data_IF_700916923265
#
_entry.id   IF_700916923265
#
_cell.length_a   1.000
_cell.length_b   1.000
_cell.length_c   1.000
_cell.angle_alpha   90.00
_cell.angle_beta   90.00
_cell.angle_gamma   90.00
#
_symmetry.space_group_name_H-M   'P 1'
#
loop_
_entity.id
_entity.type
_entity.pdbx_description
1 polymer ?
#
# COMPACT_ATOMS: atom_id res chain seq x y z
N UNK A 1 -28.14 -18.29 -9.72
CA UNK A 1 -28.32 -17.22 -8.80
C UNK A 1 -28.34 -15.72 -9.30
N UNK A 2 -28.72 -14.71 -8.99
CA UNK A 2 -28.40 -13.51 -9.92
C UNK A 2 -27.18 -12.60 -8.82
N UNK A 3 -26.72 -11.63 -9.46
CA UNK A 3 -25.45 -10.90 -8.67
C UNK A 3 -25.66 -10.86 -7.21
N UNK A 4 -27.36 -9.79 -7.17
CA UNK A 4 -27.92 -9.47 -6.02
C UNK A 4 -27.74 -10.72 -5.06
N UNK A 5 -28.34 -11.73 -5.55
CA UNK A 5 -28.49 -12.83 -4.23
C UNK A 5 -27.28 -13.17 -3.84
N UNK A 6 -26.24 -13.74 -4.69
CA UNK A 6 -24.68 -13.76 -4.50
C UNK A 6 -24.35 -12.79 -3.64
N UNK A 7 -24.35 -11.29 -4.04
CA UNK A 7 -24.05 -10.64 -3.01
C UNK A 7 -24.48 -10.69 -1.43
N UNK A 8 -25.50 -10.70 -1.33
CA UNK A 8 -26.35 -11.16 -0.20
C UNK A 8 -26.14 -12.32 0.51
N UNK A 9 -25.84 -13.46 -0.09
CA UNK A 9 -25.53 -14.75 0.42
C UNK A 9 -23.49 -14.56 0.59
N UNK A 10 -23.00 -13.16 0.33
CA UNK A 10 -21.55 -13.53 0.51
C UNK A 10 -21.19 -14.52 -0.37
N UNK A 11 -20.85 -15.16 -1.27
CA UNK A 11 -20.85 -16.41 -1.98
C UNK A 11 -19.65 -15.72 -3.04
N UNK A 12 -18.58 -15.64 -3.13
CA UNK A 12 -17.47 -15.55 -4.02
C UNK A 12 -17.90 -15.36 -5.65
N UNK A 13 -17.24 -14.17 -6.19
CA UNK A 13 -17.80 -13.80 -7.29
C UNK A 13 -16.95 -14.52 -8.34
N UNK A 14 -17.25 -14.97 -9.68
CA UNK A 14 -16.27 -14.80 -10.62
C UNK A 14 -15.79 -13.35 -11.46
N UNK A 15 -15.20 -13.66 -12.32
CA UNK A 15 -14.57 -12.81 -13.31
C UNK A 15 -15.49 -12.12 -13.47
N UNK A 16 -16.45 -12.48 -13.92
CA UNK A 16 -17.68 -11.79 -14.73
C UNK A 16 -18.50 -10.80 -13.83
N UNK A 17 -18.94 -12.06 -12.98
CA UNK A 17 -19.64 -10.72 -12.12
C UNK A 17 -18.76 -9.69 -11.07
N UNK A 18 -17.73 -10.16 -10.88
CA UNK A 18 -16.86 -9.09 -10.67
C UNK A 18 -16.56 -7.86 -11.57
N UNK A 19 -16.84 -8.44 -12.68
CA UNK A 19 -16.62 -6.94 -13.72
C UNK A 19 -17.99 -6.35 -13.65
N UNK A 20 -19.25 -6.75 -13.65
CA UNK A 20 -20.44 -6.39 -13.42
C UNK A 20 -20.83 -5.70 -12.01
N UNK A 21 -20.10 -5.86 -11.17
CA UNK A 21 -20.33 -4.71 -10.04
C UNK A 21 -20.45 -3.51 -10.56
N UNK A 22 -19.28 -3.07 -11.30
CA UNK A 22 -18.73 -1.54 -11.91
C UNK A 22 -20.73 -1.31 -12.51
N UNK A 23 -21.39 -1.98 -13.15
CA UNK A 23 -23.11 -1.45 -13.15
C UNK A 23 -23.83 -1.33 -12.37
N UNK A 24 -23.40 -1.56 -11.03
CA UNK A 24 -24.40 -1.22 -9.69
C UNK A 24 -23.89 0.33 -9.59
N UNK A 25 -25.35 1.29 -9.23
CA UNK A 25 -25.30 2.31 -8.67
C UNK A 25 -24.22 2.10 -7.21
N UNK A 26 -23.85 3.48 -7.07
CA UNK A 26 -22.97 3.51 -5.87
C UNK A 26 -23.48 2.85 -4.15
N UNK A 27 -24.34 3.73 -3.95
CA UNK A 27 -24.84 2.77 -2.99
C UNK A 27 -25.46 1.47 -2.39
N UNK A 28 -26.01 1.00 -3.85
CA UNK A 28 -26.25 -0.81 -3.48
C UNK A 28 -24.75 -1.26 -3.54
N UNK A 29 -23.26 -0.75 -4.07
CA UNK A 29 -22.21 -1.25 -3.66
C UNK A 29 -22.07 -1.26 -2.53
N UNK A 30 -21.97 0.33 -1.44
CA UNK A 30 -21.64 0.39 -0.64
C UNK A 30 -22.78 -0.38 0.50
N UNK A 31 -23.69 -0.69 0.25
CA UNK A 31 -24.43 -1.47 1.07
C UNK A 31 -24.23 -3.13 1.55
N UNK A 32 -23.55 -3.62 0.51
CA UNK A 32 -22.73 -4.75 0.51
C UNK A 32 -21.61 -5.02 0.73
N UNK A 33 -20.84 -3.84 0.61
CA UNK A 33 -19.41 -3.79 1.05
C UNK A 33 -19.59 -3.05 2.68
N UNK A 34 -20.18 -2.22 2.77
CA UNK A 34 -20.54 -2.19 4.69
C UNK A 34 -20.68 -3.53 4.97
N UNK A 35 -21.96 -4.06 4.84
CA UNK A 35 -22.58 -5.78 5.19
C UNK A 35 -21.30 -6.34 5.41
N UNK A 36 -20.67 -6.37 4.16
CA UNK A 36 -18.94 -7.34 3.94
C UNK A 36 -18.23 -6.99 5.66
N UNK A 37 -17.55 -5.67 5.63
CA UNK A 37 -16.72 -5.13 6.75
C UNK A 37 -17.44 -5.16 7.82
N UNK A 38 -18.39 -5.07 8.04
CA UNK A 38 -19.44 -4.93 9.59
C UNK A 38 -19.21 -6.36 10.06
N UNK A 39 -19.51 -7.52 9.18
CA UNK A 39 -19.44 -9.05 9.50
C UNK A 39 -17.70 -9.19 9.90
N UNK A 40 -16.66 -8.52 9.67
CA UNK A 40 -15.13 -8.78 9.54
C UNK A 40 -14.73 -8.21 10.63
N UNK A 41 -15.32 -6.89 10.77
CA UNK A 41 -14.67 -5.63 11.99
C UNK A 41 -15.77 -4.80 12.78
N UNK A 42 -16.86 -5.30 12.60
CA UNK A 42 -18.50 -4.74 13.62
C UNK A 42 -17.76 -3.35 13.24
N UNK A 43 -18.28 -2.45 13.93
CA UNK A 43 -18.31 -0.93 13.79
C UNK A 43 -16.26 -0.40 14.18
N UNK A 44 -15.35 -1.05 13.77
CA UNK A 44 -13.44 -0.78 14.36
C UNK A 44 -13.11 0.01 12.84
N UNK A 45 -12.60 0.91 13.26
CA UNK A 45 -11.70 1.55 12.02
C UNK A 45 -9.95 1.61 12.44
N UNK A 46 -9.76 0.57 11.94
CA UNK A 46 -8.10 0.62 12.32
C UNK A 46 -7.12 1.59 11.88
N UNK A 47 -6.15 1.80 12.56
CA UNK A 47 -4.77 2.68 12.18
C UNK A 47 -3.80 2.38 13.00
N UNK A 48 -2.21 3.24 12.39
CA UNK A 48 -1.61 2.97 13.56
C UNK A 48 -0.81 4.13 13.60
N UNK A 49 0.39 4.15 14.41
CA UNK A 49 1.58 5.32 14.84
C UNK A 49 2.33 4.65 14.13
N UNK A 50 2.76 5.30 12.67
CA UNK A 50 4.11 4.83 12.04
C UNK A 50 4.69 6.47 11.38
N UNK A 51 6.12 6.35 11.31
CA UNK A 51 6.68 6.92 10.29
C UNK A 51 7.57 6.48 8.68
N UNK A 52 6.93 7.13 8.15
CA UNK A 52 7.05 6.91 6.21
C UNK A 52 9.30 7.49 6.58
N UNK A 53 9.99 6.45 5.97
CA UNK A 53 11.23 7.36 5.63
C UNK A 53 11.30 6.70 4.10
N UNK A 54 12.09 7.82 3.55
CA UNK A 54 12.57 7.50 1.98
C UNK A 54 14.38 7.72 1.76
N UNK A 55 14.85 6.90 2.10
CA UNK A 55 16.42 7.12 2.23
C UNK A 55 16.88 7.60 0.76
N UNK A 56 16.07 7.72 -0.37
CA UNK A 56 17.22 7.91 -1.43
C UNK A 56 15.55 8.59 -2.66
N UNK A 57 15.51 9.47 -2.98
CA UNK A 57 15.09 10.07 -4.61
C UNK A 57 16.05 9.13 -6.12
N UNK A 58 16.79 9.18 -5.22
CA UNK A 58 17.53 8.73 -7.10
C UNK A 58 17.84 7.13 -7.48
N UNK A 59 16.51 7.57 -8.74
CA UNK A 59 16.43 5.93 -9.05
C UNK A 59 16.61 5.63 -10.54
N UNK A 60 17.07 4.77 -10.95
CA UNK A 60 17.49 3.92 -11.76
C UNK A 60 16.00 3.43 -12.91
N UNK A 61 15.07 3.48 -12.35
CA UNK A 61 14.24 3.46 -13.25
C UNK A 61 12.89 4.69 -13.75
N UNK A 62 12.51 4.95 -14.54
CA UNK A 62 11.71 5.72 -15.49
C UNK A 62 10.41 5.42 -15.29
N UNK A 63 9.78 5.71 -14.05
CA UNK A 63 8.22 5.51 -13.80
C UNK A 63 7.38 6.91 -14.53
N UNK A 64 6.44 7.17 -15.37
CA UNK A 64 6.16 8.09 -15.91
C UNK A 64 4.85 8.52 -14.92
N UNK A 65 4.54 7.98 -13.71
CA UNK A 65 4.00 8.21 -12.89
C UNK A 65 4.66 8.79 -12.01
N UNK A 66 5.81 8.59 -11.17
CA UNK A 66 6.37 9.19 -10.62
C UNK A 66 7.10 10.28 -10.43
N UNK A 67 6.21 11.30 -9.47
CA UNK A 67 7.17 12.36 -9.19
C UNK A 67 8.13 12.46 -7.99
N UNK A 68 8.48 11.75 -7.17
CA UNK A 68 9.09 11.35 -6.60
C UNK A 68 10.47 11.25 -6.58
N UNK A 69 11.06 10.73 -8.24
CA UNK A 69 12.25 10.45 -8.51
C UNK A 69 13.12 11.96 -8.68
N UNK A 70 14.21 11.57 -8.18
CA UNK A 70 15.19 13.15 -8.79
C UNK A 70 15.29 12.95 -10.60
N UNK A 71 14.20 13.88 -10.86
CA UNK A 71 14.36 14.29 -12.52
C UNK A 71 14.00 15.30 -12.98
N UNK A 72 14.19 15.88 -14.41
CA UNK A 72 14.06 17.41 -14.57
C UNK A 72 12.98 18.10 -14.01
N UNK A 73 11.50 17.19 -13.73
CA UNK A 73 10.76 17.86 -12.49
C UNK A 73 10.95 18.52 -11.14
N UNK A 74 12.30 17.31 -11.04
CA UNK A 74 12.59 17.06 -9.37
C UNK A 74 13.73 17.43 -9.64
N UNK A 75 14.39 18.33 -9.87
CA UNK A 75 16.11 18.23 -9.66
C UNK A 75 17.15 18.16 -8.63
N UNK A 76 16.00 18.08 -7.32
CA UNK A 76 17.02 17.98 -5.87
C UNK A 76 17.51 16.38 -5.99
N UNK A 77 18.22 15.86 -6.32
CA UNK A 77 18.84 14.39 -5.86
C UNK A 77 19.18 14.42 -4.48
N UNK A 78 19.03 12.97 -3.52
CA UNK A 78 19.31 12.87 -2.32
C UNK A 78 19.56 11.85 -1.70
N UNK A 79 20.58 11.61 -1.38
CA UNK A 79 20.68 9.86 0.04
C UNK A 79 20.78 10.33 0.83
N UNK A 80 20.41 10.02 2.01
CA UNK A 80 20.21 10.29 3.43
C UNK A 80 21.44 9.68 4.02
N UNK A 81 22.05 9.88 4.88
CA UNK A 81 23.00 9.28 5.81
C UNK A 81 22.19 8.31 7.03
N UNK A 82 23.48 6.93 7.00
CA UNK A 82 22.46 6.47 7.98
C UNK A 82 22.37 6.95 9.60
N UNK A 83 23.00 7.94 9.70
CA UNK A 83 22.98 8.93 11.39
C UNK A 83 21.96 9.58 10.92
N UNK A 84 21.38 10.36 10.08
CA UNK A 84 20.07 11.29 9.27
C UNK A 84 19.04 10.18 9.83
N UNK A 85 18.75 8.94 9.74
CA UNK A 85 17.86 8.14 9.35
C UNK A 85 17.80 7.49 10.40
N UNK A 86 19.00 7.14 11.56
CA UNK A 86 18.91 6.94 13.32
C UNK A 86 18.28 7.96 14.03
N UNK A 87 18.48 9.28 13.65
CA UNK A 87 17.53 10.01 14.25
C UNK A 87 15.85 10.55 14.04
N UNK A 88 16.15 10.05 12.85
CA UNK A 88 14.59 10.09 12.89
C UNK A 88 13.88 9.00 13.28
N UNK A 89 14.54 7.78 13.26
CA UNK A 89 13.89 6.78 14.08
C UNK A 89 14.04 7.28 15.39
N UNK A 90 15.09 7.66 15.93
CA UNK A 90 14.78 8.00 17.54
C UNK A 90 13.71 8.82 17.80
N UNK A 91 13.32 9.87 17.06
CA UNK A 91 12.52 10.99 17.36
C UNK A 91 10.91 10.41 17.36
N UNK A 92 11.05 9.57 15.32
CA UNK A 92 9.38 9.22 16.22
C UNK A 92 9.63 7.74 16.85
N UNK A 93 10.28 7.10 17.63
CA UNK A 93 10.22 6.66 18.79
C UNK A 93 9.79 6.70 19.81
N UNK A 94 10.11 8.32 19.88
CA UNK A 94 9.98 9.33 21.44
C UNK A 94 9.00 9.52 21.11
N UNK A 95 8.18 9.59 20.27
CA UNK A 95 7.18 10.03 19.83
C UNK A 95 5.54 8.91 19.67
N UNK A 96 6.27 7.91 20.04
CA UNK A 96 5.40 6.95 20.23
C UNK A 96 5.06 5.70 18.69
N UNK A 97 5.79 5.98 17.95
CA UNK A 97 5.72 5.29 16.87
C UNK A 97 6.31 4.08 17.04
N UNK A 98 5.57 2.88 16.53
CA UNK A 98 5.34 1.55 16.84
C UNK A 98 5.92 0.74 15.11
N UNK A 99 5.95 1.60 13.61
CA UNK A 99 6.28 0.83 12.35
C UNK A 99 7.32 2.01 12.19
N UNK A 100 8.55 1.66 11.22
CA UNK A 100 8.95 2.82 10.32
C UNK A 100 8.96 2.30 8.74
N UNK A 101 8.44 2.44 8.22
CA UNK A 101 7.98 2.17 6.72
C UNK A 101 9.04 2.73 6.06
N UNK A 102 10.10 1.75 5.07
CA UNK A 102 11.17 2.32 4.41
C UNK A 102 11.01 1.84 3.13
N UNK A 103 10.31 3.06 2.61
CA UNK A 103 10.40 2.97 0.74
C UNK A 103 11.68 3.35 0.09
N UNK A 104 12.38 3.17 -1.01
CA UNK A 104 13.37 3.86 -1.28
C UNK A 104 12.92 4.19 -3.07
N UNK A 105 13.87 5.14 -3.53
CA UNK A 105 14.31 4.71 -5.30
C UNK A 105 15.26 3.77 -5.75
N UNK A 106 15.40 3.30 -6.15
CA UNK A 106 16.16 2.06 -7.11
C UNK A 106 17.61 2.31 -7.30
N UNK A 107 18.29 2.87 -6.36
CA UNK A 107 19.91 3.74 -6.11
C UNK A 107 20.66 2.97 -6.44
N UNK A 108 20.91 2.71 -7.97
CA UNK A 108 22.30 1.73 -8.22
C UNK A 108 23.39 1.95 -7.47
N UNK A 109 23.76 3.38 -7.20
CA UNK A 109 25.29 3.68 -6.35
C UNK A 109 25.37 3.58 -5.36
N UNK A 110 24.02 3.36 -4.07
CA UNK A 110 24.45 3.16 -2.66
C UNK A 110 24.99 1.65 -2.00
N UNK A 111 24.63 0.77 -3.14
CA UNK A 111 25.51 -0.42 -2.69
C UNK A 111 24.03 -1.08 -2.02
N UNK A 112 23.69 -2.53 -2.14
CA UNK A 112 23.31 -3.87 -1.69
C UNK A 112 23.51 -3.47 0.14
N UNK A 113 24.91 -3.26 0.69
CA UNK A 113 25.41 -3.29 1.78
C UNK A 113 24.86 -2.21 2.46
N UNK A 114 24.46 -1.19 2.19
CA UNK A 114 23.86 0.49 2.59
C UNK A 114 22.85 -0.26 3.42
N UNK A 115 21.81 -0.79 2.07
CA UNK A 115 20.66 -1.14 2.91
C UNK A 115 20.27 -2.11 3.74
N UNK A 116 21.23 -2.68 4.19
CA UNK A 116 21.52 -4.30 5.21
C UNK A 116 21.53 -3.29 6.36
N UNK A 117 22.76 -2.55 6.54
CA UNK A 117 23.48 -2.11 7.40
C UNK A 117 22.16 -0.89 8.19
N UNK A 118 21.17 -0.37 7.46
CA UNK A 118 20.47 0.67 8.41
C UNK A 118 19.83 -0.49 8.93
N UNK A 119 18.86 -1.59 8.23
CA UNK A 119 18.05 -2.17 9.26
C UNK A 119 18.20 -2.85 10.33
N UNK A 120 20.07 -3.19 10.01
CA UNK A 120 20.46 -3.94 11.67
C UNK A 120 20.85 -2.63 12.72
N UNK A 121 20.65 -1.88 11.91
CA UNK A 121 21.53 -0.81 12.71
C UNK A 121 20.35 -0.11 13.56
N UNK A 122 18.80 0.10 13.11
CA UNK A 122 17.73 0.06 13.40
C UNK A 122 16.97 -0.92 14.56
N UNK A 123 17.27 -2.05 14.57
CA UNK A 123 17.12 -3.35 15.06
C UNK A 123 18.15 -3.52 16.20
N UNK A 124 19.25 -2.84 16.26
CA UNK A 124 20.32 -2.65 17.26
C UNK A 124 19.78 -1.92 18.51
N UNK A 125 19.25 -0.56 17.69
CA UNK A 125 18.71 0.43 18.79
C UNK A 125 17.05 0.29 19.09
N UNK A 126 16.47 -0.46 18.31
CA UNK A 126 15.12 -0.11 18.79
C UNK A 126 14.59 -1.70 18.16
N UNK A 127 15.01 -2.79 19.30
CA UNK A 127 14.27 -4.16 19.22
C UNK A 127 13.01 -4.33 18.32
N UNK A 128 12.11 -3.81 19.18
CA UNK A 128 10.87 -4.07 19.39
C UNK A 128 10.04 -3.02 18.03
N UNK A 129 11.04 -2.43 17.67
CA UNK A 129 10.21 -1.52 16.53
C UNK A 129 9.81 -2.35 15.00
N UNK A 130 8.81 -2.48 14.96
CA UNK A 130 8.67 -3.02 13.12
C UNK A 130 9.17 -2.20 12.31
N UNK A 131 10.47 -2.93 11.33
CA UNK A 131 10.89 -2.75 10.05
C UNK A 131 10.13 -2.71 8.74
N UNK A 132 8.82 -2.33 8.09
CA UNK A 132 8.89 -2.78 7.12
C UNK A 132 9.19 -2.33 6.10
N UNK A 133 9.67 -2.51 5.22
CA UNK A 133 10.71 -2.46 4.35
C UNK A 133 11.02 -3.22 2.72
N UNK A 134 11.12 -2.68 1.89
CA UNK A 134 11.89 -3.37 0.72
C UNK A 134 10.42 -3.94 0.00
N UNK A 135 9.88 -3.15 -0.86
CA UNK A 135 9.03 -3.86 -1.75
C UNK A 135 9.46 -4.51 -2.71
N UNK A 136 8.33 -5.52 -3.65
CA UNK A 136 8.90 -6.11 -4.44
C UNK A 136 9.73 -6.14 -5.60
N UNK A 137 9.34 -4.28 -6.06
CA UNK A 137 10.07 -4.08 -6.76
C UNK A 137 11.33 -3.71 -6.64
N UNK A 138 12.07 -3.50 -5.18
CA UNK A 138 12.91 -2.86 -4.39
C UNK A 138 13.86 -4.35 -4.81
N UNK A 139 13.17 -5.28 -4.26
CA UNK A 139 14.02 -6.94 -4.33
C UNK A 139 14.63 -7.27 -5.69
N UNK A 140 13.37 -7.25 -6.92
CA UNK A 140 13.47 -7.52 -8.10
C UNK A 140 14.99 -6.85 -8.74
N UNK A 141 14.75 -5.45 -8.22
CA UNK A 141 15.56 -4.33 -9.07
C UNK A 141 17.44 -4.50 -8.29
N UNK A 142 17.08 -4.94 -6.98
CA UNK A 142 18.66 -5.51 -6.42
C UNK A 142 19.24 -6.74 -6.85
N UNK A 143 18.04 -7.76 -7.20
CA UNK A 143 18.02 -8.93 -7.89
C UNK A 143 19.45 -9.19 -9.07
N UNK A 144 18.21 -8.10 -9.87
CA UNK A 144 19.07 -8.15 -11.54
C UNK A 144 20.06 -7.45 -11.48
N UNK A 145 20.23 -6.08 -10.41
CA UNK A 145 21.25 -5.03 -10.34
C UNK A 145 23.19 -5.63 -9.89
N UNK A 146 22.61 -6.89 -9.07
CA UNK A 146 23.56 -7.57 -8.36
C UNK A 146 24.07 -8.73 -8.32
N UNK A 147 23.16 -9.64 -9.28
CA UNK A 147 23.09 -10.73 -9.97
C UNK A 147 22.54 -11.93 -8.74
N UNK A 148 21.73 -11.34 -8.03
CA UNK A 148 21.16 -12.35 -6.66
C UNK A 148 20.04 -12.72 -7.10
N UNK A 149 19.48 -14.14 -6.59
CA UNK A 149 18.60 -14.57 -6.58
C UNK A 149 16.71 -13.72 -6.23
N UNK A 150 16.49 -13.65 -5.88
CA UNK A 150 15.05 -13.14 -5.12
C UNK A 150 15.29 -13.94 -3.67
N UNK A 151 15.11 -14.98 -3.69
CA UNK A 151 15.75 -15.81 -2.28
C UNK A 151 16.69 -15.38 -1.38
N UNK A 152 17.96 -15.12 -1.92
CA UNK A 152 18.90 -14.54 -1.78
C UNK A 152 19.05 -13.19 -0.77
N UNK A 153 17.83 -12.49 -1.49
CA UNK A 153 18.04 -11.12 -1.47
C UNK A 153 16.83 -10.84 -0.39
N UNK A 154 15.77 -11.98 0.01
CA UNK A 154 14.94 -12.16 1.26
C UNK A 154 15.64 -12.30 2.28
N UNK A 155 16.14 -13.63 2.05
CA UNK A 155 16.80 -13.97 3.02
C UNK A 155 17.56 -13.24 3.76
N UNK A 156 18.14 -12.27 3.43
CA UNK A 156 19.46 -11.32 3.80
C UNK A 156 18.62 -9.96 4.07
N UNK A 157 17.39 -9.55 3.80
CA UNK A 157 16.44 -8.99 4.28
C UNK A 157 16.10 -9.37 5.77
N UNK A 158 15.84 -10.68 5.99
CA UNK A 158 15.29 -11.31 7.29
C UNK A 158 16.37 -11.34 7.96
N UNK A 159 17.46 -12.12 7.78
CA UNK A 159 18.57 -11.77 8.49
C UNK A 159 18.86 -10.44 9.23
N UNK A 160 19.05 -9.21 8.47
CA UNK A 160 19.07 -7.69 8.90
C UNK A 160 18.19 -6.91 9.57
N UNK A 161 17.01 -7.91 9.45
CA UNK A 161 15.20 -7.81 10.52
C UNK A 161 14.68 -6.75 10.07
N UNK A 162 14.26 -7.39 8.49
CA UNK A 162 13.05 -6.57 8.00
C UNK A 162 12.13 -7.29 8.06
N UNK A 163 10.83 -6.98 9.13
CA UNK A 163 9.77 -7.67 9.81
C UNK A 163 8.40 -8.15 8.57
N UNK A 164 8.55 -6.82 7.57
CA UNK A 164 7.27 -7.17 6.94
C UNK A 164 7.43 -6.25 5.54
N UNK A 165 6.47 -7.02 4.38
CA UNK A 165 6.96 -6.40 3.12
C UNK A 165 6.27 -5.15 2.43
N UNK A 166 6.18 -4.09 1.85
CA UNK A 166 5.15 -3.02 1.64
C UNK A 166 4.81 -3.81 0.31
N UNK A 167 3.37 -3.55 -0.57
CA UNK A 167 2.48 -3.50 -1.19
C UNK A 167 3.38 -3.31 -2.24
N UNK A 168 4.33 -1.87 -3.06
CA UNK A 168 4.67 -0.66 -3.64
C UNK A 168 5.42 -1.73 -4.91
N UNK A 169 5.16 -1.59 -6.55
CA UNK A 169 5.49 -1.89 -7.17
C UNK A 169 4.44 -2.60 -8.31
N UNK A 170 3.26 -3.13 -7.55
CA UNK A 170 2.52 -3.55 -7.80
C UNK A 170 1.53 -3.25 -8.98
N UNK A 171 1.32 -1.76 -8.81
CA UNK A 171 0.92 -0.61 -9.73
C UNK A 171 -0.71 -1.16 -10.26
N UNK A 172 -0.22 -1.95 -11.77
CA UNK A 172 -1.52 -2.63 -11.97
C UNK A 172 -0.97 -3.96 -12.89
N UNK A 173 -1.23 -4.70 -13.01
CA UNK A 173 -0.75 -6.30 -13.18
C UNK A 173 -1.05 -6.42 -15.05
N UNK A 174 -1.73 -5.52 -15.66
CA UNK A 174 -1.54 -5.46 -17.05
C UNK A 174 -0.27 -5.55 -17.88
N UNK A 175 0.19 -6.27 -18.09
CA UNK A 175 1.51 -5.80 -18.79
C UNK A 175 1.89 -4.68 -19.98
N UNK A 176 0.34 -4.48 -20.50
CA UNK A 176 0.68 -3.35 -21.65
C UNK A 176 0.84 -2.10 -21.01
N UNK A 177 -0.49 -2.34 -20.25
CA UNK A 177 -0.51 -0.48 -19.21
C UNK A 177 0.96 -0.47 -18.32
N UNK A 178 1.78 -1.43 -18.29
CA UNK A 178 2.91 -1.30 -17.21
C UNK A 178 3.84 -1.34 -18.28
N UNK A 179 4.23 -1.66 -19.53
CA UNK A 179 4.80 -0.79 -20.34
C UNK A 179 4.95 0.40 -20.46
N UNK A 180 3.76 0.88 -20.13
CA UNK A 180 3.19 2.21 -20.62
C UNK A 180 3.52 3.39 -19.53
N UNK A 181 3.07 2.83 -18.28
CA UNK A 181 3.39 3.36 -16.97
C UNK A 181 4.81 3.51 -16.42
N UNK A 182 5.74 2.38 -16.09
CA UNK A 182 6.71 2.14 -15.71
C UNK A 182 7.38 0.76 -16.20
N UNK A 183 8.02 0.98 -17.23
CA UNK A 183 8.61 0.34 -18.62
C UNK A 183 9.78 -0.04 -17.52
N UNK A 184 10.44 -1.49 -17.49
CA UNK A 184 11.42 -2.13 -16.81
C UNK A 184 10.84 -1.93 -15.08
N UNK A 185 10.69 -2.24 -14.71
CA UNK A 185 10.17 -2.08 -13.09
C UNK A 185 9.96 -3.54 -13.31
N UNK A 186 9.45 -3.85 -11.71
CA UNK A 186 9.23 -5.96 -11.59
C UNK A 186 8.20 -5.76 -12.51
N UNK A 187 7.75 -7.25 -13.10
CA UNK A 187 6.88 -7.53 -14.03
C UNK A 187 5.97 -7.74 -13.09
N UNK A 188 4.77 -8.37 -13.74
CA UNK A 188 3.76 -8.22 -12.38
C UNK A 188 3.56 -9.95 -11.68
N UNK A 189 4.31 -11.09 -13.04
CA UNK A 189 4.48 -11.92 -12.41
C UNK A 189 5.11 -12.18 -11.33
N UNK A 190 6.96 -11.83 -11.63
CA UNK A 190 7.66 -11.61 -10.41
C UNK A 190 7.19 -11.11 -9.25
N UNK A 191 6.71 -9.94 -9.49
CA UNK A 191 5.56 -9.58 -8.01
C UNK A 191 4.89 -10.19 -7.12
N UNK A 192 4.08 -11.10 -7.88
CA UNK A 192 3.30 -12.25 -7.01
C UNK A 192 4.73 -13.16 -6.73
N UNK A 193 5.32 -14.07 -7.34
CA UNK A 193 6.35 -14.60 -6.84
C UNK A 193 6.77 -14.14 -5.83
N UNK A 194 7.84 -13.09 -5.98
CA UNK A 194 7.84 -12.15 -4.39
C UNK A 194 7.73 -12.41 -3.53
N UNK A 195 6.30 -11.90 -3.31
CA UNK A 195 5.30 -11.61 -2.46
C UNK A 195 5.10 -13.33 -1.81
N UNK A 196 4.77 -14.60 -3.00
CA UNK A 196 4.88 -15.94 -2.63
C UNK A 196 6.05 -16.44 -1.67
N UNK A 197 7.22 -16.04 -2.56
CA UNK A 197 8.51 -16.42 -1.30
C UNK A 197 8.21 -15.87 -0.01
N UNK A 198 8.42 -14.35 -0.02
CA UNK A 198 8.34 -14.00 1.46
C UNK A 198 7.04 -14.41 2.32
N UNK A 199 6.09 -15.02 2.02
CA UNK A 199 4.66 -15.77 2.85
C UNK A 199 5.12 -17.10 3.04
N UNK A 200 5.55 -17.67 2.31
CA UNK A 200 6.53 -19.29 2.21
C UNK A 200 7.35 -19.05 3.64
N UNK A 201 7.94 -17.70 3.89
CA UNK A 201 8.82 -17.90 4.80
C UNK A 201 7.95 -17.46 6.52
N UNK A 202 6.83 -17.59 6.12
CA UNK A 202 5.56 -17.14 7.27
C UNK A 202 5.51 -15.90 7.62
N UNK A 203 6.06 -14.99 6.59
CA UNK A 203 6.19 -13.27 6.87
C UNK A 203 4.26 -12.93 5.95
N UNK A 204 4.05 -11.85 6.55
CA UNK A 204 3.19 -11.23 5.65
C UNK A 204 3.55 -9.64 5.47
N UNK A 205 2.31 -9.48 4.70
CA UNK A 205 3.18 -8.59 3.55
C UNK A 205 1.61 -7.97 3.58
N UNK A 206 1.90 -6.18 2.16
CA UNK A 206 0.50 -5.69 2.26
C UNK A 206 0.67 -6.32 0.35
N UNK A 207 -0.56 -5.86 0.02
CA UNK A 207 -0.89 -5.60 -1.73
C UNK A 207 -1.47 -4.13 -2.02
N UNK A 208 -1.13 -3.33 -3.44
CA UNK A 208 -1.44 -2.22 -3.32
C UNK A 208 -1.54 -2.63 -5.12
N UNK A 209 -2.90 -1.31 -5.72
CA UNK A 209 -3.11 -0.93 -6.62
C UNK A 209 -3.05 0.11 -7.12
N UNK A 210 -2.04 0.71 -8.07
CA UNK A 210 -2.42 2.03 -8.31
C UNK A 210 -3.80 2.08 -9.40
N UNK A 211 -4.45 3.11 -9.38
CA UNK A 211 -5.69 3.10 -10.30
C UNK A 211 -6.15 4.85 -10.58
N UNK A 212 -6.88 5.14 -11.60
CA UNK A 212 -7.43 6.24 -11.96
C UNK A 212 -6.28 7.17 -12.74
N UNK A 213 -5.37 6.06 -13.30
CA UNK A 213 -4.88 6.76 -14.39
C UNK A 213 -4.88 6.11 -15.81
N UNK A 214 -4.22 5.17 -16.95
CA UNK A 214 -4.58 4.76 -18.17
C UNK A 214 -5.01 3.69 -17.93
N UNK A 215 -5.42 2.52 -17.04
CA UNK A 215 -5.57 1.08 -17.01
C UNK A 215 -6.94 1.45 -17.33
N UNK A 216 -7.91 0.05 -17.72
CA UNK A 216 -9.42 0.13 -17.75
C UNK A 216 -9.92 -0.82 -16.50
N UNK A 217 -11.41 -0.76 -16.04
CA UNK A 217 -12.12 -1.33 -14.93
C UNK A 217 -11.60 -3.41 -15.36
N UNK A 218 -11.53 -3.46 -16.50
CA UNK A 218 -11.10 -4.89 -16.53
C UNK A 218 -9.63 -5.22 -16.14
N UNK A 219 -8.84 -4.24 -15.74
CA UNK A 219 -7.64 -4.21 -15.71
C UNK A 219 -7.62 -4.13 -14.19
N UNK A 220 -8.23 -3.28 -13.09
CA UNK A 220 -8.33 -3.23 -12.02
C UNK A 220 -9.10 -4.79 -11.22
N UNK A 221 -10.47 -5.05 -12.45
CA UNK A 221 -10.77 -6.42 -11.90
C UNK A 221 -9.59 -7.85 -11.75
N UNK A 222 -8.68 -7.90 -12.84
CA UNK A 222 -7.56 -8.97 -13.65
C UNK A 222 -6.80 -8.53 -12.46
N UNK A 223 -6.24 -7.38 -11.60
CA UNK A 223 -5.51 -7.24 -10.89
C UNK A 223 -5.76 -7.89 -9.67
N UNK A 224 -7.00 -7.88 -9.00
CA UNK A 224 -7.83 -7.82 -7.81
C UNK A 224 -7.93 -9.26 -8.08
N UNK A 225 -8.41 -10.09 -8.79
CA UNK A 225 -8.34 -11.66 -8.61
C UNK A 225 -6.84 -12.33 -8.54
N UNK A 226 -5.51 -11.96 -9.57
CA UNK A 226 -4.59 -12.47 -9.71
C UNK A 226 -4.20 -11.93 -7.91
N UNK A 227 -4.13 -11.02 -7.41
CA UNK A 227 -3.87 -10.95 -5.59
C UNK A 227 -5.29 -12.09 -5.08
N UNK A 228 -6.29 -12.29 -4.91
CA UNK A 228 -6.96 -13.47 -4.27
C UNK A 228 -6.61 -14.66 -5.00
N UNK A 229 -6.23 -14.77 -5.90
CA UNK A 229 -5.41 -16.12 -6.10
C UNK A 229 -4.08 -16.20 -5.34
N UNK A 230 -3.20 -15.93 -5.24
CA UNK A 230 -2.34 -15.59 -4.21
C UNK A 230 -2.44 -15.76 -2.67
N UNK A 231 -3.71 -15.15 -2.66
CA UNK A 231 -4.25 -14.90 -1.15
C UNK A 231 -4.35 -16.67 -0.74
N UNK A 232 -5.47 -16.94 -1.79
CA UNK A 232 -6.01 -18.35 -1.34
C UNK A 232 -5.00 -19.62 -1.52
N UNK A 233 -3.79 -19.52 -2.16
CA UNK A 233 -2.41 -20.23 -1.76
C UNK A 233 -2.08 -19.76 -0.33
N UNK A 234 -1.28 -18.75 -0.27
CA UNK A 234 -0.35 -18.45 0.76
C UNK A 234 -1.06 -18.01 2.45
N UNK A 235 -2.24 -17.15 1.86
CA UNK A 235 -2.86 -16.57 3.56
C UNK A 235 -1.87 -15.51 3.55
N UNK A 236 -0.83 -14.85 3.01
CA UNK A 236 -0.01 -13.98 3.43
C UNK A 236 -0.05 -12.26 3.44
N UNK A 237 -1.28 -12.04 2.61
CA UNK A 237 -2.08 -11.00 2.49
C UNK A 237 -2.52 -10.31 3.83
N UNK A 238 -2.22 -9.56 4.43
CA UNK A 238 -2.81 -8.69 5.43
C UNK A 238 -4.05 -7.66 5.42
N UNK A 239 -3.24 -6.61 4.26
CA UNK A 239 -3.91 -5.73 3.86
C UNK A 239 -3.90 -5.22 2.17
N UNK A 240 -5.58 -5.08 1.70
CA UNK A 240 -5.47 -4.58 0.23
C UNK A 240 -5.26 -2.49 0.27
N UNK A 241 -4.74 -2.00 -0.78
CA UNK A 241 -4.45 -0.48 -0.69
C UNK A 241 -4.66 -0.28 -1.62
N UNK A 242 -5.92 0.03 -2.65
CA UNK A 242 -5.99 0.84 -3.63
C UNK A 242 -5.58 2.61 -3.53
N UNK A 243 -4.37 2.79 -4.42
CA UNK A 243 -4.07 3.90 -4.05
C UNK A 243 -4.96 4.73 -5.72
N UNK A 244 -4.99 5.90 -4.95
CA UNK A 244 -5.49 7.27 -6.17
C UNK A 244 -3.89 7.40 -6.68
N UNK A 245 -4.02 7.42 -7.94
CA UNK A 245 -3.27 8.42 -9.03
C UNK A 245 -3.38 9.60 -8.72
N UNK A 246 -2.02 10.29 -8.47
CA UNK A 246 -1.81 11.77 -8.39
C UNK A 246 -1.22 12.21 -9.66
N UNK A 247 -2.04 13.23 -10.32
CA UNK A 247 -1.13 14.17 -11.82
C UNK A 247 -0.94 14.79 -11.49
N UNK A 248 0.45 15.23 -10.35
CA UNK A 248 0.62 16.63 -10.72
C UNK A 248 2.52 15.73 -10.51
N UNK A 249 3.61 16.86 -11.26
CA UNK A 249 4.81 16.73 -11.31
C UNK A 249 5.54 15.39 -12.10
N UNK A 250 4.97 14.60 -12.99
CA UNK A 250 5.01 13.61 -13.43
C UNK A 250 4.69 13.62 -15.14
N UNK A 251 5.14 12.27 -15.78
CA UNK A 251 5.38 12.25 -17.30
C UNK A 251 4.00 11.61 -17.76
N UNK A 252 2.83 11.47 -17.00
CA UNK A 252 1.82 10.68 -17.40
C UNK A 252 1.19 12.12 -17.75
N UNK A 253 0.08 11.94 -19.03
CA UNK A 253 -0.08 13.26 -19.41
C UNK A 253 -1.54 12.48 -19.65
N UNK A 254 -2.61 13.08 -20.62
CA UNK A 254 -3.94 13.28 -20.73
C UNK A 254 -4.95 12.28 -19.84
N UNK A 255 -4.65 12.18 -18.62
CA UNK A 255 -5.16 11.36 -17.66
C UNK A 255 -6.51 11.72 -17.61
N UNK A 256 -7.67 11.18 -17.48
CA UNK A 256 -8.64 11.90 -16.83
C UNK A 256 -9.39 11.93 -15.70
N UNK A 257 -9.83 13.04 -15.08
CA UNK A 257 -10.16 13.53 -12.96
C UNK A 257 -11.01 12.28 -13.29
N UNK A 258 -10.30 11.69 -11.83
CA UNK A 258 -11.04 10.90 -11.18
C UNK A 258 -11.75 10.75 -10.63
N UNK A 259 -13.33 11.05 -10.28
CA UNK A 259 -14.29 11.76 -9.86
C UNK A 259 -14.67 10.82 -8.04
N UNK A 260 -14.79 11.27 -7.24
CA UNK A 260 -15.07 10.63 -5.91
C UNK A 260 -15.94 9.40 -6.03
N UNK A 261 -16.93 9.44 -6.42
CA UNK A 261 -17.56 8.39 -6.80
C UNK A 261 -17.08 6.97 -7.68
N UNK A 262 -16.20 7.44 -8.17
CA UNK A 262 -15.29 5.98 -8.96
C UNK A 262 -14.39 5.82 -8.01
N UNK A 263 -13.72 6.41 -7.27
CA UNK A 263 -12.99 6.13 -6.17
C UNK A 263 -13.98 5.45 -4.71
N UNK A 264 -14.66 5.36 -4.83
CA UNK A 264 -15.94 4.76 -3.25
C UNK A 264 -15.99 3.55 -4.48
N UNK A 265 -16.83 3.58 -5.32
CA UNK A 265 -16.92 2.50 -6.50
C UNK A 265 -15.74 1.31 -6.14
N UNK A 266 -14.46 1.93 -6.56
CA UNK A 266 -13.10 1.01 -6.69
C UNK A 266 -13.07 0.29 -4.89
N UNK A 267 -12.96 1.46 -4.19
CA UNK A 267 -13.42 0.66 -2.41
C UNK A 267 -14.07 -0.32 -2.32
N UNK A 268 -15.71 -0.67 -2.75
CA UNK A 268 -16.31 -1.23 -2.17
C UNK A 268 -16.08 -2.69 -3.23
N UNK A 269 -15.79 -2.35 -4.14
CA UNK A 269 -15.70 -2.93 -5.45
C UNK A 269 -14.53 -4.13 -4.65
N UNK A 270 -13.17 -3.76 -3.92
CA UNK A 270 -12.28 -4.04 -3.61
C UNK A 270 -12.69 -5.24 -2.42
N UNK A 271 -13.32 -4.61 -1.46
CA UNK A 271 -13.93 -5.57 -0.12
C UNK A 271 -14.69 -6.44 -1.22
N UNK A 272 -15.29 -6.32 -2.28
CA UNK A 272 -16.74 -7.60 -2.35
C UNK A 272 -15.53 -8.59 -3.20
N UNK A 273 -14.60 -8.11 -4.02
CA UNK A 273 -13.85 -9.31 -5.23
C UNK A 273 -12.81 -10.05 -4.41
N UNK A 274 -12.05 -9.31 -3.14
CA UNK A 274 -11.22 -9.34 -1.97
C UNK A 274 -11.38 -10.20 -0.82
N UNK A 275 -12.33 -11.26 -1.46
CA UNK A 275 -13.03 -11.84 -0.29
C UNK A 275 -12.00 -12.75 0.66
N UNK A 276 -11.01 -12.99 0.60
CA UNK A 276 -10.34 -13.81 1.35
C UNK A 276 -8.94 -12.51 1.59
N UNK A 277 -9.32 -10.98 1.60
CA UNK A 277 -7.94 -10.92 2.06
C UNK A 277 -9.21 -9.55 3.07
N UNK A 278 -8.32 -10.08 4.70
CA UNK A 278 -8.75 -9.34 5.70
C UNK A 278 -9.07 -7.82 5.72
N UNK A 279 -8.14 -7.09 5.40
CA UNK A 279 -8.10 -5.73 5.71
C UNK A 279 -8.37 -4.98 4.07
N UNK A 280 -8.90 -3.89 3.83
CA UNK A 280 -8.93 -3.07 2.58
C UNK A 280 -8.74 -1.52 3.31
N UNK A 281 -7.64 -1.16 2.69
CA UNK A 281 -7.58 0.36 3.27
C UNK A 281 -7.88 1.66 2.73
N UNK A 282 -8.07 2.64 3.23
CA UNK A 282 -9.09 3.94 2.34
C UNK A 282 -7.30 4.41 2.67
N UNK A 283 -6.30 4.79 2.27
CA UNK A 283 -5.08 5.71 2.04
C UNK A 283 -5.35 7.20 2.13
N UNK A 284 -5.35 7.27 3.84
CA UNK A 284 -5.62 8.95 3.41
C UNK A 284 -5.23 10.23 2.85
N UNK A 285 -3.77 9.68 2.42
CA UNK A 285 -2.64 10.64 1.77
C UNK A 285 -2.91 10.90 0.33
N UNK A 286 -3.47 9.67 -0.13
CA UNK A 286 -3.89 9.94 -1.84
C UNK A 286 -4.78 10.05 -1.84
N UNK A 287 -5.98 10.00 -0.88
CA UNK A 287 -7.60 9.77 -1.11
C UNK A 287 -8.11 11.31 -0.53
N UNK A 288 -7.43 12.12 0.38
CA UNK A 288 -7.89 12.96 1.52
C UNK A 288 -8.40 12.16 2.56
N UNK A 289 -8.25 12.73 3.58
CA UNK A 289 -8.81 12.32 5.18
C UNK A 289 -10.09 12.02 5.22
N UNK A 290 -10.80 13.16 4.59
CA UNK A 290 -12.53 13.37 4.71
C UNK A 290 -12.87 12.00 3.58
N UNK A 291 -12.27 11.86 2.45
CA UNK A 291 -12.66 10.97 1.58
C UNK A 291 -12.52 9.26 2.04
N UNK A 292 -11.43 9.56 2.82
CA UNK A 292 -10.88 8.15 3.30
C UNK A 292 -12.27 7.56 4.44
N UNK A 293 -12.73 8.87 5.06
CA UNK A 293 -13.46 8.20 5.84
C UNK A 293 -14.95 7.98 5.63
N UNK A 294 -15.28 8.22 4.76
CA UNK A 294 -16.81 8.29 3.83
C UNK A 294 -16.26 6.75 3.14
N UNK A 295 -15.11 6.31 3.00
CA UNK A 295 -14.71 5.00 2.25
C UNK A 295 -15.12 4.21 2.92
N UNK A 296 -14.97 4.01 4.52
CA UNK A 296 -15.29 2.96 5.63
C UNK A 296 -17.02 2.56 5.24
N UNK A 297 -17.41 3.59 4.98
CA UNK A 297 -19.00 2.57 4.90
C UNK A 297 -19.22 1.81 3.24
N UNK A 298 -18.29 2.24 2.57
CA UNK A 298 -17.84 1.68 1.21
C UNK A 298 -16.46 0.31 1.12
N UNK A 299 -17.08 0.00 2.51
CA UNK A 299 -15.93 -1.43 3.18
C UNK A 299 -14.56 -1.60 3.29
N UNK A 300 -13.97 -0.06 2.80
CA UNK A 300 -12.83 -0.19 4.10
C UNK A 300 -12.64 -0.40 5.91
N UNK A 301 -11.54 -0.26 6.40
CA UNK A 301 -11.93 -0.59 7.83
C UNK A 301 -10.26 -0.53 8.28
N UNK A 302 -9.49 0.56 7.39
CA UNK A 302 -8.47 1.06 8.03
C UNK A 302 -7.69 2.24 6.99
N UNK A 303 -7.45 3.17 8.14
CA UNK A 303 -6.82 4.48 7.56
C UNK A 303 -5.81 4.48 7.20
N UNK A 304 -4.75 3.51 7.42
CA UNK A 304 -3.17 3.49 6.98
C UNK A 304 -3.01 3.93 8.37
N UNK A 305 -1.79 4.94 8.80
CA UNK A 305 -1.00 5.58 9.91
C UNK A 305 -1.09 6.78 9.73
N UNK A 306 -0.41 7.46 11.04
CA UNK A 306 -0.72 8.70 11.45
C UNK A 306 0.08 9.37 10.72
N UNK A 307 1.41 8.81 9.44
CA UNK A 307 2.37 9.20 8.42
C UNK A 307 3.23 10.57 9.35
N UNK A 308 3.38 10.51 10.37
CA UNK A 308 4.64 12.13 10.66
C UNK A 308 4.87 12.71 9.37
N UNK A 309 5.23 11.79 8.44
CA UNK A 309 5.68 12.73 7.32
C UNK A 309 5.92 11.69 5.65
N UNK A 310 5.07 12.29 4.87
CA UNK A 310 5.08 11.31 3.37
C UNK A 310 5.25 12.12 2.45
N UNK A 311 6.30 11.85 1.33
CA UNK A 311 7.25 12.16 0.49
C UNK A 311 6.40 12.40 -1.04
N UNK A 312 6.17 10.72 -1.00
CA UNK A 312 6.01 10.13 -2.50
C UNK A 312 4.63 10.59 -3.11
N UNK A 313 3.76 10.53 -2.40
CA UNK A 313 2.43 11.23 -2.55
C UNK A 313 2.69 12.72 -2.71
N UNK A 314 2.91 13.05 -1.72
CA UNK A 314 2.92 14.85 -1.99
C UNK A 314 3.75 15.36 -2.78
N UNK A 315 4.73 14.72 -3.54
CA UNK A 315 5.78 14.88 -4.53
C UNK A 315 4.77 15.28 -5.65
N UNK A 316 3.48 13.95 -5.70
CA UNK A 316 2.79 13.53 -6.85
C UNK A 316 1.79 14.97 -6.70
N UNK A 317 1.21 15.37 -5.81
CA UNK A 317 0.75 16.68 -5.67
C UNK A 317 -0.91 16.42 -4.65
N UNK A 318 -0.35 15.40 -3.72
CA UNK A 318 -1.71 15.06 -2.93
C UNK A 318 -1.91 16.17 -1.96
N UNK A 319 -3.10 16.48 -1.77
CA UNK A 319 -3.14 17.07 -0.76
C UNK A 319 -3.28 16.22 0.69
N UNK A 320 -2.46 15.94 0.80
CA UNK A 320 -2.00 15.45 2.01
C UNK A 320 -1.27 16.28 3.67
N UNK A 321 -1.86 16.68 4.71
CA UNK A 321 -1.14 17.28 5.13
C UNK A 321 -0.05 16.26 5.99
N UNK A 322 1.18 17.06 6.36
CA UNK A 322 2.54 16.17 6.66
C UNK A 322 2.18 15.65 8.17
N UNK A 323 1.20 14.11 7.59
CA UNK A 323 0.74 13.64 9.66
C UNK A 323 -0.22 14.14 9.71
N UNK A 324 -0.86 13.19 10.25
CA UNK A 324 -2.38 13.48 11.68
C UNK A 324 -1.83 13.03 12.99
N UNK A 325 -2.70 14.00 13.55
CA UNK A 325 -2.11 13.59 14.88
C UNK A 325 -3.38 12.52 15.81
N UNK A 326 -2.58 11.45 16.57
CA UNK A 326 -3.60 10.53 17.03
C UNK A 326 -4.88 10.67 17.46
N UNK A 327 -4.81 12.13 17.78
CA UNK A 327 -5.89 12.98 18.82
C UNK A 327 -7.04 12.95 17.52
N UNK A 328 -6.45 13.35 16.85
CA UNK A 328 -7.37 14.14 15.21
C UNK A 328 -7.73 12.76 14.64
N UNK A 329 -7.08 11.78 14.11
CA UNK A 329 -7.58 10.39 14.25
C UNK A 329 -8.75 9.52 14.84
N UNK A 330 -8.40 9.82 16.16
CA UNK A 330 -9.50 9.35 17.37
C UNK A 330 -11.11 10.51 16.68
N UNK A 331 -10.74 11.22 16.98
CA UNK A 331 -12.09 12.35 17.07
C UNK A 331 -12.78 12.45 15.48
N UNK A 332 -11.76 12.10 14.60
CA UNK A 332 -12.66 12.14 13.10
C UNK A 332 -13.33 10.65 13.36
N UNK A 333 -12.60 9.55 13.62
CA UNK A 333 -13.68 8.12 13.52
C UNK A 333 -14.26 8.11 14.53
N UNK A 334 -14.27 8.61 15.56
CA UNK A 334 -15.95 8.69 16.85
C UNK A 334 -16.76 9.69 16.31
N UNK A 335 -16.78 10.55 15.28
CA UNK A 335 -17.64 11.56 15.01
C UNK A 335 -18.46 11.48 13.73
N UNK A 336 -17.48 9.92 12.85
CA UNK A 336 -18.11 9.57 11.56
C UNK A 336 -18.95 8.36 12.84
N UNK A 337 -19.20 8.27 13.46
CA UNK A 337 -19.54 7.16 14.71
C UNK A 337 -19.48 5.45 14.42
N UNK A 338 -17.65 5.46 14.30
CA UNK A 338 -16.67 4.31 14.06
C UNK A 338 -16.69 4.07 15.41
N UNK A 339 -15.98 3.10 15.95
CA UNK A 339 -14.39 3.11 16.77
C UNK A 339 -13.23 2.88 16.90
N UNK A 340 -12.30 4.10 17.03
CA UNK A 340 -11.03 4.08 16.73
C UNK A 340 -10.21 2.98 17.02
N UNK A 341 -9.03 2.11 16.54
CA UNK A 341 -8.47 0.59 17.13
C UNK A 341 -7.00 1.46 16.68
N UNK A 342 -5.87 1.44 17.40
CA UNK A 342 -5.10 1.56 17.26
C UNK A 342 -4.23 0.00 17.15
N UNK A 343 -3.51 -0.51 16.22
CA UNK A 343 -3.02 -1.76 15.80
C UNK A 343 -1.78 -1.90 15.15
N UNK A 344 -0.88 -2.65 15.59
CA UNK A 344 0.71 -2.91 15.16
C UNK A 344 0.32 -3.61 13.85
N UNK A 345 1.46 -3.26 12.83
CA UNK A 345 1.54 -4.01 11.69
C UNK A 345 0.86 -5.14 11.11
N UNK A 346 1.02 -6.21 12.15
CA UNK A 346 0.63 -7.43 11.83
C UNK A 346 -1.13 -7.51 12.50
N UNK A 347 -1.65 -6.28 12.45
CA UNK A 347 -2.99 -5.91 12.90
C UNK A 347 -3.62 -6.35 14.07
N UNK A 348 -2.73 -7.10 14.71
CA UNK A 348 -3.04 -7.27 16.29
C UNK A 348 -3.71 -5.61 16.82
N UNK A 349 -4.54 -5.95 17.62
CA UNK A 349 -5.12 -4.46 18.29
C UNK A 349 -4.48 -4.09 20.16
N UNK A 350 -3.92 -3.00 19.63
CA UNK A 350 -2.76 -2.58 20.56
C UNK A 350 -3.78 -1.97 21.60
N UNK A 351 -4.89 -0.71 20.93
CA UNK A 351 -5.63 0.06 22.13
C UNK A 351 -7.39 0.40 21.18
N UNK A 352 -7.96 0.71 21.83
CA UNK A 352 -9.89 1.47 21.78
C UNK A 352 -9.39 2.65 22.46
N UNK A 353 -10.38 3.16 21.69
CA UNK A 353 -10.13 4.61 22.00
C UNK A 353 -11.61 5.19 22.19
#
# INVERSE_FOLDING_TARGET
MNLLQKLESGERLSKQEAFSLYELDLFTLAKFADKKRRKLHGNKVFFNVNRHINPTNICADICKFCAFSAHRKNPNPYLMSHEEILKIVDESVSHGVKEIHIVSAHNATSGWQWYLEIFKKIKAAHPELHVKAMTAAEIDFLSRHYGLSHDEVIEKMLEYGVDSMPGGGAEIFDEDVRAKICKGKVSSENWLKIHKMWHDKGRQSNATMLFGHIESRENRIDHMLRIRDLQDETGGFNAFIPLVYQRENNYLKDVKFLGSAEILKTMAISRLVLDNVPHIKAYWATSTLNLAMIAQEFGADDLDGTIEKESIQSAAGANSANGVTLKTFCDLIKTSGFTPVERDSLYNELKIY
#
